data_IF_055278359742
#
_entry.id   IF_055278359742
#
_cell.length_a   1.000
_cell.length_b   1.000
_cell.length_c   1.000
_cell.angle_alpha   90.00
_cell.angle_beta   90.00
_cell.angle_gamma   90.00
#
_symmetry.space_group_name_H-M   'P 1'
#
loop_
_entity.id
_entity.type
_entity.pdbx_description
1 polymer ?
#
# COMPACT_ATOMS: atom_id res chain seq x y z
N UNK A 1 16.24 1.59 0.02
CA UNK A 1 14.67 1.70 -0.61
C UNK A 1 14.22 0.17 -1.04
N UNK A 2 13.10 -0.42 -0.42
CA UNK A 2 12.47 -1.64 -1.26
C UNK A 2 10.54 -0.94 -1.41
N UNK A 3 10.55 -1.88 -2.01
CA UNK A 3 9.48 -1.19 -2.93
C UNK A 3 8.42 -2.26 -3.21
N UNK A 4 6.83 -2.36 -2.61
CA UNK A 4 6.18 -3.36 -2.71
C UNK A 4 5.05 -2.82 -3.93
N UNK A 5 5.03 -3.77 -5.11
CA UNK A 5 3.74 -3.18 -6.40
C UNK A 5 2.19 -4.30 -6.20
N UNK A 6 1.54 -3.98 -5.71
CA UNK A 6 0.13 -5.02 -5.37
C UNK A 6 -0.99 -4.31 -6.52
N UNK A 7 -0.86 -4.83 -7.28
CA UNK A 7 -1.88 -5.18 -8.69
C UNK A 7 -2.74 -6.68 -8.64
N UNK A 8 -2.67 -7.20 -7.49
CA UNK A 8 -3.67 -8.09 -7.10
C UNK A 8 -4.75 -8.10 -6.20
N UNK A 9 -6.64 -8.24 -6.41
CA UNK A 9 -7.31 -8.23 -5.72
C UNK A 9 -7.41 -8.84 -4.57
N UNK A 10 -6.45 -8.19 -3.25
CA UNK A 10 -6.15 -8.74 -1.79
C UNK A 10 -6.78 -7.87 -0.86
N UNK A 11 -7.75 -8.43 -0.24
CA UNK A 11 -8.48 -7.35 1.22
C UNK A 11 -7.85 -8.26 2.41
N UNK A 12 -6.86 -9.04 2.79
CA UNK A 12 -6.17 -9.47 3.60
C UNK A 12 -5.20 -8.90 5.12
N UNK A 13 -5.47 -8.25 5.41
CA UNK A 13 -4.51 -7.04 7.04
C UNK A 13 -3.14 -8.29 7.28
N UNK A 14 -3.62 -9.65 7.14
CA UNK A 14 -2.43 -10.60 6.85
C UNK A 14 -1.70 -10.89 6.02
N UNK A 15 -1.97 -10.60 5.01
CA UNK A 15 -1.21 -10.89 3.76
C UNK A 15 -0.36 -9.95 3.15
N UNK A 16 -1.14 -8.24 3.77
CA UNK A 16 -0.33 -7.86 3.51
C UNK A 16 0.88 -7.51 4.76
N UNK A 17 0.53 -7.65 5.98
CA UNK A 17 1.67 -7.38 7.31
C UNK A 17 2.83 -8.58 6.74
N UNK A 18 2.43 -10.03 5.95
CA UNK A 18 3.29 -10.37 5.61
C UNK A 18 4.20 -10.19 4.77
N UNK A 19 3.52 -9.84 3.58
CA UNK A 19 4.31 -9.06 2.33
C UNK A 19 5.65 -8.00 3.13
N UNK A 20 4.72 -7.22 3.78
CA UNK A 20 6.03 -6.11 4.20
C UNK A 20 6.67 -6.77 5.02
N UNK A 21 6.54 -7.70 6.30
CA UNK A 21 7.92 -8.33 6.68
C UNK A 21 8.62 -9.09 6.40
N UNK A 22 8.24 -9.96 5.06
CA UNK A 22 9.14 -10.30 4.10
C UNK A 22 10.18 -9.04 3.64
N UNK A 23 9.90 -8.22 2.95
CA UNK A 23 10.36 -6.73 2.62
C UNK A 23 11.26 -6.51 3.40
N UNK A 24 10.63 -6.11 4.95
CA UNK A 24 11.79 -5.87 5.92
C UNK A 24 12.62 -6.91 6.39
N UNK A 25 12.55 -7.93 6.37
CA UNK A 25 13.75 -8.82 6.33
C UNK A 25 14.55 -9.18 5.67
N UNK A 26 14.59 -8.75 4.09
CA UNK A 26 15.23 -9.15 3.15
C UNK A 26 16.70 -8.30 2.64
N UNK A 27 15.95 -7.00 3.63
CA UNK A 27 16.79 -6.09 3.89
C UNK A 27 17.11 -5.34 5.85
N UNK A 28 17.83 -5.54 6.41
CA UNK A 28 17.75 -5.09 7.24
C UNK A 28 18.12 -3.62 7.81
N UNK A 29 19.02 -3.24 7.12
CA UNK A 29 19.74 -1.78 6.81
C UNK A 29 18.96 -0.82 5.66
N UNK A 30 17.43 -1.13 5.82
CA UNK A 30 16.62 -0.12 5.09
C UNK A 30 16.26 1.14 5.95
N UNK A 31 15.85 2.56 5.14
CA UNK A 31 15.13 3.83 6.27
C UNK A 31 13.83 3.43 5.97
N UNK A 32 13.49 2.84 4.42
CA UNK A 32 11.78 3.43 4.03
C UNK A 32 11.20 1.76 3.09
N UNK A 33 9.64 2.42 3.36
CA UNK A 33 9.29 1.25 2.09
C UNK A 33 8.24 1.76 1.76
N UNK A 34 8.37 1.71 0.52
CA UNK A 34 7.30 1.98 -0.28
C UNK A 34 6.39 0.61 -0.63
N UNK A 35 4.82 1.58 -1.04
CA UNK A 35 3.89 0.63 -1.30
C UNK A 35 3.29 1.45 -2.59
N UNK A 36 2.89 0.64 -3.99
CA UNK A 36 2.56 0.99 -5.15
C UNK A 36 0.91 0.31 -5.53
N UNK A 37 -0.14 0.68 -4.85
CA UNK A 37 -1.37 -0.05 -4.32
C UNK A 37 -2.10 0.42 -6.11
N UNK A 38 -2.41 -0.41 -6.85
CA UNK A 38 -2.91 -0.54 -7.56
C UNK A 38 -4.75 -0.46 -8.22
N UNK A 39 -5.47 0.29 -8.51
CA UNK A 39 -6.95 0.07 -7.81
C UNK A 39 -8.08 0.14 -9.24
N UNK A 40 -8.89 -0.42 -8.88
CA UNK A 40 -9.74 -0.18 -10.18
C UNK A 40 -10.71 0.53 -9.34
N UNK A 41 -10.87 1.66 -9.43
CA UNK A 41 -12.36 2.04 -8.39
C UNK A 41 -13.85 1.93 -9.44
N UNK A 42 -13.69 1.78 -10.95
CA UNK A 42 -15.09 1.68 -11.30
C UNK A 42 -15.53 0.15 -11.12
N UNK A 43 -14.94 -0.78 -10.43
CA UNK A 43 -15.36 -2.20 -9.79
C UNK A 43 -15.73 -2.17 -8.77
N UNK A 44 -16.89 -2.24 -8.28
CA UNK A 44 -17.25 -1.84 -6.64
C UNK A 44 -16.94 -2.71 -5.68
N UNK A 45 -16.41 -4.11 -5.75
CA UNK A 45 -15.89 -4.69 -5.59
C UNK A 45 -14.33 -4.63 -5.01
N UNK A 46 -13.63 -4.36 -6.05
CA UNK A 46 -12.25 -3.91 -5.95
C UNK A 46 -12.01 -2.48 -5.08
N UNK A 47 -12.95 -1.59 -5.09
CA UNK A 47 -12.88 -0.56 -4.29
C UNK A 47 -13.28 -0.60 -3.11
N UNK A 48 -14.17 -1.68 -2.29
CA UNK A 48 -14.37 -1.82 -1.18
C UNK A 48 -12.71 -2.79 -0.66
N UNK A 49 -12.05 -3.48 -1.28
CA UNK A 49 -10.98 -4.29 -0.73
C UNK A 49 -10.20 -3.45 -0.73
N UNK A 50 -9.91 -2.01 -1.63
CA UNK A 50 -8.80 -1.15 -1.23
C UNK A 50 -9.32 -0.34 0.08
N UNK A 51 -10.41 -0.13 0.58
CA UNK A 51 -10.48 0.63 1.63
C UNK A 51 -10.31 0.16 3.24
N UNK A 52 -10.53 -1.03 2.53
CA UNK A 52 -9.78 -2.63 3.76
C UNK A 52 -8.42 -2.55 3.78
N UNK A 53 -7.60 -1.87 2.32
CA UNK A 53 -6.35 -2.07 2.63
C UNK A 53 -5.62 -0.74 3.04
N UNK A 54 -6.36 0.35 3.17
CA UNK A 54 -6.16 1.83 3.31
C UNK A 54 -6.45 1.84 4.82
N UNK A 55 -7.26 1.21 5.94
CA UNK A 55 -7.01 0.72 6.84
C UNK A 55 -5.84 -0.28 7.52
N UNK A 56 -5.88 -1.35 6.62
CA UNK A 56 -4.48 -1.75 7.14
C UNK A 56 -3.51 -0.87 6.64
N UNK A 57 -2.63 -0.15 5.71
CA UNK A 57 -1.29 0.24 5.96
C UNK A 57 -1.83 1.45 6.78
N UNK A 58 -2.50 2.63 7.41
CA UNK A 58 -2.68 2.80 8.09
C UNK A 58 -2.37 2.56 9.61
N UNK A 59 -2.89 1.51 10.18
CA UNK A 59 -1.69 0.52 11.25
C UNK A 59 -1.11 -0.60 11.00
N UNK A 60 0.00 -0.26 9.84
CA UNK A 60 1.09 -0.37 9.67
C UNK A 60 2.13 0.38 9.91
N UNK A 61 1.24 2.18 9.72
CA UNK A 61 2.17 2.83 10.17
C UNK A 61 3.05 3.93 8.94
N UNK A 62 2.10 3.36 7.87
CA UNK A 62 2.11 3.88 6.80
C UNK A 62 1.19 5.44 6.60
N UNK A 63 1.90 6.10 5.70
CA UNK A 63 1.35 6.87 5.48
C UNK A 63 0.64 7.16 3.88
N UNK A 64 -0.58 7.20 3.82
CA UNK A 64 -1.40 7.38 2.49
C UNK A 64 -0.97 8.60 1.67
N UNK A 65 -1.46 8.24 0.34
CA UNK A 65 -0.94 10.09 -0.24
C UNK A 65 -1.97 11.03 0.09
N UNK A 66 -3.52 10.33 0.23
CA UNK A 66 -4.44 10.93 0.87
C UNK A 66 -3.77 12.01 2.48
N UNK A 67 -2.77 11.89 3.24
CA UNK A 67 -2.53 12.19 4.66
C UNK A 67 -1.20 12.95 3.99
N UNK A 68 -1.31 13.42 2.71
CA UNK A 68 -0.16 14.48 2.35
C UNK A 68 -1.07 15.35 1.66
N UNK A 69 -1.82 16.27 1.85
CA UNK A 69 -2.28 17.49 1.90
C UNK A 69 -2.03 18.69 2.08
N UNK A 70 -0.99 18.77 0.29
CA UNK A 70 -1.18 20.29 -0.08
C UNK A 70 -0.22 19.65 -1.85
N UNK A 71 -0.53 19.87 -2.49
CA UNK A 71 -0.59 19.34 -3.76
C UNK A 71 0.62 19.61 -4.39
N UNK A 72 1.13 18.30 -4.94
CA UNK A 72 1.93 17.95 -5.97
C UNK A 72 2.00 15.99 -5.96
N UNK A 73 1.22 15.55 -6.32
CA UNK A 73 1.83 14.32 -7.09
C UNK A 73 -0.07 13.78 -8.38
N UNK A 74 0.04 14.46 -9.14
CA UNK A 74 -0.06 13.69 -10.62
C UNK A 74 1.03 12.76 -10.96
N UNK A 75 0.64 11.01 -10.83
CA UNK A 75 1.77 10.30 -11.80
C UNK A 75 0.50 9.57 -12.22
N UNK A 76 0.43 10.25 -13.39
CA UNK A 76 -0.10 9.18 -14.48
C UNK A 76 1.13 8.11 -14.42
N UNK A 77 1.19 6.91 -14.51
CA UNK A 77 1.29 5.83 -15.71
C UNK A 77 0.74 4.45 -15.22
#
# INVERSE_FOLDING_TARGET
MDTLFLAMPISGKGKLQQYIGRLQRANANKTSIEVYDYVDINVPRLQKMYEKRKKGYKALGFKTQDDRKDGEQIRLF
#
